data_IF_794546656303
#
_entry.id   IF_794546656303
#
_cell.length_a   1.000
_cell.length_b   1.000
_cell.length_c   1.000
_cell.angle_alpha   90.00
_cell.angle_beta   90.00
_cell.angle_gamma   90.00
#
_symmetry.space_group_name_H-M   'P 1'
#
loop_
_entity.id
_entity.type
_entity.pdbx_description
1 polymer ?
#
# COMPACT_ATOMS: atom_id res chain seq x y z
N UNK A 1 24.94 13.29 -29.82
CA UNK A 1 26.15 12.28 -28.51
C UNK A 1 25.11 12.51 -27.40
N UNK A 2 24.49 11.08 -26.95
CA UNK A 2 23.52 10.95 -25.82
C UNK A 2 24.71 10.70 -24.80
N UNK A 3 24.57 11.54 -23.73
CA UNK A 3 25.02 11.30 -22.60
C UNK A 3 24.28 10.05 -21.95
N UNK A 4 25.40 8.74 -21.21
CA UNK A 4 24.99 7.83 -20.35
C UNK A 4 24.23 8.38 -19.57
N UNK A 5 23.00 8.32 -18.84
CA UNK A 5 22.60 8.25 -17.15
C UNK A 5 23.14 7.10 -16.52
N UNK A 6 23.97 8.00 -15.83
CA UNK A 6 24.73 6.99 -14.26
C UNK A 6 23.77 6.65 -13.58
N UNK A 7 23.50 5.22 -13.80
CA UNK A 7 22.76 4.64 -12.77
C UNK A 7 22.57 4.48 -11.46
N UNK A 8 22.59 5.07 -10.39
CA UNK A 8 22.45 5.09 -8.86
C UNK A 8 23.04 3.62 -8.41
N UNK A 9 24.28 2.99 -8.05
CA UNK A 9 24.48 1.69 -7.41
C UNK A 9 24.01 1.99 -6.26
N UNK A 10 23.04 0.41 -6.20
CA UNK A 10 22.39 -0.21 -5.21
C UNK A 10 22.81 0.28 -3.47
N UNK A 11 23.97 0.64 -3.27
CA UNK A 11 24.30 0.62 -2.51
C UNK A 11 24.25 2.36 -1.94
N UNK A 12 23.52 3.26 -2.55
CA UNK A 12 23.24 4.56 -1.94
C UNK A 12 21.68 4.35 -2.05
N UNK A 13 20.80 3.67 -2.31
CA UNK A 13 19.67 3.45 -1.98
C UNK A 13 19.23 2.91 -0.70
N UNK A 14 20.22 2.28 -0.29
CA UNK A 14 19.95 2.02 1.30
C UNK A 14 20.81 3.03 2.36
N UNK A 15 21.51 3.64 1.81
CA UNK A 15 22.22 4.63 2.28
C UNK A 15 21.11 5.72 2.62
N UNK A 16 20.61 6.02 1.49
CA UNK A 16 19.23 7.30 1.57
C UNK A 16 18.41 6.55 2.21
N UNK A 17 17.62 5.72 2.43
CA UNK A 17 16.72 5.29 3.00
C UNK A 17 16.87 5.46 4.93
N UNK A 18 18.34 5.12 5.01
CA UNK A 18 18.47 5.15 6.32
C UNK A 18 18.57 6.15 6.85
N UNK A 19 18.94 7.60 6.13
CA UNK A 19 19.30 8.60 6.42
C UNK A 19 17.61 9.03 6.62
N UNK A 20 16.64 9.05 5.89
CA UNK A 20 15.23 9.18 5.61
C UNK A 20 14.92 8.80 6.67
N UNK A 21 14.99 7.50 7.43
CA UNK A 21 14.74 7.35 8.64
C UNK A 21 15.07 7.82 9.79
N UNK A 22 16.09 8.28 10.08
CA UNK A 22 16.55 9.22 11.19
C UNK A 22 16.33 10.46 11.11
N UNK A 23 16.04 11.11 9.68
CA UNK A 23 16.03 12.75 9.93
C UNK A 23 14.21 12.93 9.52
N UNK A 24 13.68 12.99 10.26
CA UNK A 24 12.13 13.25 10.73
C UNK A 24 11.67 14.66 9.70
N UNK A 25 12.52 15.53 9.38
CA UNK A 25 12.35 16.63 8.07
C UNK A 25 12.33 15.83 7.06
N UNK A 26 13.09 15.63 6.56
CA UNK A 26 13.23 14.91 5.31
C UNK A 26 12.30 13.99 5.16
N UNK A 27 11.90 12.68 6.11
CA UNK A 27 10.37 12.17 5.82
C UNK A 27 9.03 13.16 5.92
N UNK A 28 9.15 14.15 6.52
CA UNK A 28 7.60 15.15 6.04
C UNK A 28 8.04 15.68 4.79
N UNK A 29 8.76 16.02 3.98
CA UNK A 29 9.27 16.15 2.84
C UNK A 29 8.08 14.87 1.44
N UNK A 30 8.97 14.17 2.56
CA UNK A 30 8.99 13.14 0.99
C UNK A 30 7.28 12.07 1.02
N UNK A 31 6.78 12.79 2.34
CA UNK A 31 4.96 12.34 2.43
C UNK A 31 4.51 13.37 2.02
N UNK A 32 4.88 14.62 1.68
CA UNK A 32 4.14 15.83 1.14
C UNK A 32 4.39 15.99 -0.36
N UNK A 33 5.41 15.12 -0.96
CA UNK A 33 5.36 15.23 -2.41
C UNK A 33 4.83 13.99 -2.80
N UNK A 34 4.53 12.55 -2.04
CA UNK A 34 3.55 11.42 -2.08
C UNK A 34 2.42 11.83 -2.49
N UNK A 35 1.77 12.54 -1.62
CA UNK A 35 0.19 13.05 -1.30
C UNK A 35 0.08 14.07 -2.47
N UNK A 36 0.88 14.88 -2.85
CA UNK A 36 0.76 15.53 -3.95
C UNK A 36 0.66 15.08 -5.16
N UNK A 37 1.21 13.99 -5.24
CA UNK A 37 1.51 12.96 -6.56
C UNK A 37 0.21 11.91 -6.65
N UNK A 38 -0.38 11.64 -5.51
CA UNK A 38 -1.27 10.67 -5.29
C UNK A 38 -2.62 11.89 -5.48
N UNK A 39 -2.52 13.03 -5.43
CA UNK A 39 -4.05 13.61 -5.80
C UNK A 39 -4.04 14.05 -7.61
N UNK A 40 -2.85 14.24 -7.45
CA UNK A 40 -2.81 14.51 -9.13
C UNK A 40 -2.97 13.36 -10.19
N UNK A 41 -2.83 12.26 -9.57
CA UNK A 41 -3.50 10.81 -9.96
C UNK A 41 -4.96 10.05 -10.01
N UNK A 42 -5.15 10.64 -9.04
CA UNK A 42 -6.95 10.29 -8.49
C UNK A 42 -8.15 9.95 -10.02
N UNK A 43 -7.84 10.67 -10.96
CA UNK A 43 -8.52 10.45 -11.88
C UNK A 43 -8.12 8.88 -13.08
N UNK A 44 -6.86 8.05 -12.62
CA UNK A 44 -6.82 7.17 -13.31
C UNK A 44 -7.30 5.88 -12.77
N UNK A 45 -7.39 5.81 -11.66
CA UNK A 45 -7.86 4.91 -10.25
C UNK A 45 -9.04 4.43 -10.27
N UNK A 46 -10.08 5.61 -10.51
CA UNK A 46 -11.47 4.86 -10.73
C UNK A 46 -12.02 3.97 -9.65
N UNK A 47 -12.90 3.20 -9.97
CA UNK A 47 -13.19 2.12 -8.62
C UNK A 47 -12.05 1.57 -7.72
N UNK A 48 -11.15 1.62 -8.21
CA UNK A 48 -9.61 0.60 -7.08
C UNK A 48 -9.69 1.92 -6.01
N UNK A 49 -9.53 3.68 -5.92
CA UNK A 49 -9.80 4.43 -5.47
C UNK A 49 -10.28 3.89 -3.89
N UNK A 50 -11.70 3.86 -3.68
CA UNK A 50 -12.65 3.45 -2.81
C UNK A 50 -11.63 1.96 -2.17
N UNK A 51 -11.33 0.69 -2.75
CA UNK A 51 -10.70 -0.40 -2.64
C UNK A 51 -9.84 -0.08 -1.88
N UNK A 52 -8.63 0.78 -2.41
CA UNK A 52 -7.37 1.52 -1.84
C UNK A 52 -8.15 2.21 -0.27
N UNK A 53 -8.90 3.14 -0.07
CA UNK A 53 -9.31 3.36 1.02
C UNK A 53 -10.08 2.61 2.06
N UNK A 54 -10.28 1.35 1.64
CA UNK A 54 -10.74 0.88 2.44
C UNK A 54 -9.71 -0.39 2.74
N UNK A 55 -8.54 -0.75 2.28
CA UNK A 55 -7.51 -1.39 2.67
C UNK A 55 -7.05 -0.69 3.32
N UNK A 56 -6.84 0.65 3.44
CA UNK A 56 -6.03 1.55 4.57
C UNK A 56 -6.63 1.39 5.34
N UNK A 57 -8.19 1.73 5.32
CA UNK A 57 -9.10 1.99 7.28
C UNK A 57 -8.70 0.42 7.97
N UNK A 58 -8.53 -0.78 7.36
CA UNK A 58 -8.05 -2.01 7.57
C UNK A 58 -6.87 -1.93 8.72
N UNK A 59 -6.08 -1.59 7.54
CA UNK A 59 -4.85 -1.83 7.75
C UNK A 59 -4.71 -0.98 9.41
N UNK A 60 -5.41 0.51 9.43
CA UNK A 60 -5.47 1.10 10.62
C UNK A 60 -5.57 0.55 11.88
N UNK A 61 -7.03 0.03 11.50
CA UNK A 61 -7.99 -0.89 12.71
C UNK A 61 -7.08 -1.48 13.09
N UNK A 62 -6.25 -2.52 12.31
CA UNK A 62 -5.48 -4.06 12.89
C UNK A 62 -4.43 -3.09 13.95
N UNK A 63 -3.67 -1.97 13.14
CA UNK A 63 -2.27 -1.16 13.79
C UNK A 63 -2.97 -0.92 15.56
N UNK A 64 -3.82 -0.45 15.62
CA UNK A 64 -4.61 0.29 16.79
C UNK A 64 -4.94 -0.51 17.50
N UNK A 65 -5.24 -1.93 16.96
CA UNK A 65 -5.84 -3.28 17.63
C UNK A 65 -7.56 -2.92 17.98
N UNK A 66 -7.86 -1.82 16.79
CA UNK A 66 -9.30 -1.97 17.43
C UNK A 66 -10.25 -2.87 16.36
N UNK A 67 -9.73 -3.54 15.61
CA UNK A 67 -9.84 -4.92 14.60
C UNK A 67 -8.77 -6.23 14.66
N UNK A 68 -9.19 -7.29 14.73
CA UNK A 68 -8.07 -8.50 14.60
C UNK A 68 -8.68 -9.49 14.28
N UNK A 69 -9.98 -9.08 14.12
CA UNK A 69 -10.69 -10.69 13.07
C UNK A 69 -10.28 -10.62 11.39
N UNK A 70 -9.48 -10.38 10.92
CA UNK A 70 -8.81 -10.50 9.59
C UNK A 70 -7.46 -11.70 9.37
N UNK A 71 -7.87 -12.59 8.84
CA UNK A 71 -6.46 -13.25 8.22
C UNK A 71 -4.92 -12.74 7.67
N UNK A 72 -3.94 -13.22 8.40
CA UNK A 72 -2.76 -12.84 7.96
C UNK A 72 -2.43 -12.51 6.30
N UNK A 73 -2.51 -13.58 5.64
CA UNK A 73 -2.93 -13.55 4.39
C UNK A 73 -3.30 -11.88 3.84
N UNK A 74 -4.39 -11.65 4.29
CA UNK A 74 -5.47 -10.28 3.94
C UNK A 74 -4.34 -9.36 4.39
N UNK A 75 -3.70 -9.09 5.60
CA UNK A 75 -3.01 -8.37 5.87
C UNK A 75 -1.81 -7.90 5.00
N UNK A 76 -1.18 -8.78 4.69
CA UNK A 76 0.06 -9.01 3.73
C UNK A 76 -0.61 -8.55 2.35
N UNK A 77 -1.70 -8.72 1.71
CA UNK A 77 -2.17 -8.70 0.20
C UNK A 77 -2.82 -6.88 0.37
N UNK A 78 -2.87 -6.78 1.86
CA UNK A 78 -3.61 -4.67 1.60
C UNK A 78 -2.27 -4.18 1.73
N UNK A 79 -1.34 -4.48 2.80
CA UNK A 79 -0.01 -4.11 2.98
C UNK A 79 0.92 -4.01 1.27
N UNK A 80 0.71 -5.05 0.28
CA UNK A 80 1.08 -5.29 -0.79
C UNK A 80 0.89 -4.51 -1.62
N UNK A 81 -0.47 -4.26 -1.21
CA UNK A 81 -1.42 -3.48 -2.40
C UNK A 81 -0.63 -2.44 -2.29
N UNK A 82 -0.89 -1.55 -1.22
CA UNK A 82 -0.74 -0.33 -0.50
C UNK A 82 1.03 0.49 -1.22
N UNK A 83 1.82 -0.82 -0.73
CA UNK A 83 2.87 -0.67 -1.25
C UNK A 83 3.03 -0.12 -2.39
N UNK A 84 2.32 -1.29 -3.43
CA UNK A 84 2.34 -1.13 -5.13
C UNK A 84 2.14 0.34 -5.59
N UNK A 85 0.85 1.08 -4.76
CA UNK A 85 0.48 2.03 -5.27
C UNK A 85 1.41 3.31 -5.27
N UNK A 86 2.08 2.69 -3.79
CA UNK A 86 3.02 4.17 -3.36
C UNK A 86 4.06 4.23 -4.34
N UNK A 87 5.13 2.68 -4.81
CA UNK A 87 5.65 3.10 -5.81
C UNK A 87 5.44 1.32 -6.55
N UNK A 88 4.74 1.75 -7.65
CA UNK A 88 4.67 0.65 -8.59
C UNK A 88 5.99 -0.36 -9.20
N UNK A 89 6.91 0.87 -9.37
CA UNK A 89 8.38 0.10 -9.87
C UNK A 89 9.25 -0.80 -8.87
N UNK A 90 9.04 -0.29 -7.54
CA UNK A 90 9.96 -0.58 -6.42
C UNK A 90 9.69 -2.38 -6.41
N UNK A 91 8.67 -2.36 -6.48
CA UNK A 91 7.90 -3.93 -5.52
C UNK A 91 7.97 -4.64 -6.55
N UNK A 92 7.86 -4.46 -8.12
CA UNK A 92 7.60 -4.66 -8.92
C UNK A 92 9.49 -5.69 -9.50
N UNK A 93 10.07 -5.18 -8.80
CA UNK A 93 11.96 -4.81 -9.58
C UNK A 93 12.17 -6.10 -8.64
N UNK A 94 11.68 -5.46 -6.83
CA UNK A 94 12.02 -6.29 -5.70
C UNK A 94 11.66 -7.91 -5.94
N UNK A 95 10.37 -7.98 -6.36
CA UNK A 95 10.08 -9.22 -6.21
C UNK A 95 10.15 -10.58 -7.78
N UNK A 96 10.34 -9.83 -8.85
CA UNK A 96 10.47 -10.40 -10.09
C UNK A 96 12.79 -10.97 -9.18
N UNK A 97 13.12 -10.18 -9.14
CA UNK A 97 14.26 -10.48 -8.14
C UNK A 97 14.09 -11.06 -7.18
N UNK A 98 13.39 -11.60 -6.21
CA UNK A 98 13.45 -12.45 -5.25
C UNK A 98 12.86 -13.76 -5.58
N UNK A 99 12.15 -13.66 -6.30
CA UNK A 99 11.24 -15.23 -6.61
C UNK A 99 10.90 -15.43 -7.96
N UNK A 100 11.33 -16.39 -8.31
CA UNK A 100 11.13 -16.93 -9.58
C UNK A 100 9.73 -16.81 -10.46
N UNK A 101 9.56 -16.21 -11.77
CA UNK A 101 8.56 -15.78 -12.50
C UNK A 101 7.03 -16.48 -12.70
N UNK A 102 6.25 -15.96 -11.63
CA UNK A 102 4.80 -16.78 -11.84
C UNK A 102 4.11 -15.29 -12.58
N UNK A 103 3.05 -15.77 -13.26
CA UNK A 103 2.43 -15.10 -14.37
C UNK A 103 1.60 -14.02 -13.14
N UNK A 104 1.86 -12.57 -13.05
CA UNK A 104 1.40 -11.85 -12.03
C UNK A 104 0.07 -11.53 -11.61
N UNK A 105 -0.16 -10.91 -13.04
CA UNK A 105 -1.49 -10.55 -13.13
C UNK A 105 -2.86 -11.80 -12.37
N UNK A 106 -2.43 -12.88 -12.65
CA UNK A 106 -3.47 -13.83 -11.76
C UNK A 106 -3.12 -13.89 -10.45
N UNK A 107 -2.15 -14.17 -10.25
CA UNK A 107 -2.05 -13.59 -8.86
C UNK A 107 -2.46 -12.84 -8.23
N UNK A 108 -2.40 -11.28 -8.33
CA UNK A 108 -2.97 -10.33 -7.72
C UNK A 108 -4.47 -10.62 -7.68
N UNK A 109 -4.89 -10.76 -8.98
CA UNK A 109 -6.72 -10.88 -9.09
C UNK A 109 -6.83 -11.89 -8.14
N UNK A 110 -6.37 -12.95 -7.52
CA UNK A 110 -7.03 -13.87 -7.13
C UNK A 110 -6.99 -13.81 -5.34
N UNK A 111 -5.86 -12.46 -4.95
CA UNK A 111 -5.46 -12.63 -4.23
C UNK A 111 -6.66 -11.52 -3.81
N UNK A 112 -6.65 -10.24 -4.70
CA UNK A 112 -7.98 -9.31 -4.61
C UNK A 112 -9.33 -9.86 -4.25
N UNK A 113 -9.63 -11.42 -5.08
CA UNK A 113 -10.79 -11.77 -5.00
C UNK A 113 -10.94 -12.31 -3.57
N UNK A 114 -9.83 -12.94 -3.18
CA UNK A 114 -9.90 -13.86 -2.13
C UNK A 114 -9.98 -13.26 -0.61
N UNK A 115 -9.59 -11.72 -0.59
CA UNK A 115 -9.37 -10.72 0.14
C UNK A 115 -10.99 -10.07 0.25
N UNK A 116 -11.53 -9.74 -1.06
CA UNK A 116 -12.67 -9.06 -0.95
C UNK A 116 -14.03 -9.33 -0.33
N UNK A 117 -13.88 -10.55 0.35
CA UNK A 117 -14.71 -10.90 1.61
C UNK A 117 -14.17 -10.53 3.36
N UNK A 118 -13.26 -10.17 3.36
CA UNK A 118 -12.76 -9.91 4.37
C UNK A 118 -12.87 -8.55 4.81
N UNK A 119 -12.67 -7.34 3.18
CA UNK A 119 -12.98 -6.37 3.43
C UNK A 119 -14.44 -5.97 3.45
N UNK A 120 -15.44 -6.50 2.48
CA UNK A 120 -16.85 -6.25 3.41
C UNK A 120 -17.21 -6.79 4.79
N UNK A 121 -16.27 -8.15 5.11
CA UNK A 121 -16.56 -8.21 6.80
C UNK A 121 -16.16 -7.33 7.61
N UNK A 122 -15.17 -6.39 7.40
CA UNK A 122 -14.45 -5.66 7.91
C UNK A 122 -15.04 -3.82 7.48
N UNK A 123 -15.83 -3.69 6.86
CA UNK A 123 -17.13 -2.32 6.69
C UNK A 123 -17.95 -2.90 7.06
N UNK A 124 -18.69 -4.11 7.31
CA UNK A 124 -20.01 -4.34 7.99
C UNK A 124 -19.73 -4.13 9.48
N UNK A 125 -18.61 -4.69 10.07
CA UNK A 125 -18.09 -4.55 11.59
C UNK A 125 -18.28 -3.10 11.67
N UNK A 126 -17.50 -2.29 10.73
CA UNK A 126 -17.02 -0.68 11.10
C UNK A 126 -18.42 0.04 10.90
N UNK A 127 -19.69 -0.21 10.02
CA UNK A 127 -20.81 0.27 10.14
C UNK A 127 -21.36 -0.04 11.28
N UNK A 128 -21.05 -1.10 11.76
CA UNK A 128 -21.85 -1.48 13.43
C UNK A 128 -21.43 -0.72 14.54
N UNK A 129 -19.61 -0.18 14.24
CA UNK A 129 -19.38 0.87 15.20
C UNK A 129 -19.86 2.14 15.07
N UNK A 130 -20.08 2.59 13.78
CA UNK A 130 -20.25 4.08 13.42
C UNK A 130 -21.98 4.07 14.11
N UNK A 131 -23.16 3.03 14.19
CA UNK A 131 -24.31 3.43 14.15
C UNK A 131 -24.38 3.17 15.96
N UNK A 132 -23.41 2.58 16.43
CA UNK A 132 -23.24 2.60 18.61
C UNK A 132 -22.65 3.70 19.08
N UNK A 133 -21.83 4.88 17.74
CA UNK A 133 -21.23 6.20 18.30
C UNK A 133 -21.95 7.32 18.01
N UNK A 134 -23.40 6.49 17.37
CA UNK A 134 -24.39 7.88 17.39
C UNK A 134 -25.40 7.68 17.94
N UNK A 135 -25.41 6.62 18.97
CA UNK A 135 -26.64 6.80 20.04
C UNK A 135 -26.42 6.69 20.91
N UNK A 136 -25.20 7.03 21.60
CA UNK A 136 -24.95 8.02 22.81
C UNK A 136 -24.42 9.44 22.86
#
# INVERSE_FOLDING_TARGET
MIRPMEVPSIKNLQQRALRLVQDPEQLGKLVQEADAKAQAHQSRLGAFWDELKTLLRLLRAYGTGRYRDVPWKTLLAAAGAVLYFLNPFDLIADFIYAFGFVDDALVVGLVLASIRRDLERFTAWERSQEIRTSDG
#
